data_IF_146502477858
#
_entry.id   IF_146502477858
#
_cell.length_a   1.000
_cell.length_b   1.000
_cell.length_c   1.000
_cell.angle_alpha   90.00
_cell.angle_beta   90.00
_cell.angle_gamma   90.00
#
_symmetry.space_group_name_H-M   'P 1'
#
loop_
_entity.id
_entity.type
_entity.pdbx_description
1 polymer ?
#
# COMPACT_ATOMS: atom_id res chain seq x y z
N UNK A 1 72.98 2.93 0.80
CA UNK A 1 71.88 2.53 0.17
C UNK A 1 71.06 1.37 0.38
N UNK A 2 70.31 1.68 0.97
CA UNK A 2 69.00 0.53 1.58
C UNK A 2 68.11 -0.26 0.39
N UNK A 3 68.39 -1.83 0.53
CA UNK A 3 67.29 -2.30 -0.91
C UNK A 3 65.87 -1.87 -0.72
N UNK A 4 65.72 -1.81 -1.61
CA UNK A 4 64.00 -1.47 -2.30
C UNK A 4 62.94 -2.59 -2.22
N UNK A 5 62.80 -3.70 -1.32
CA UNK A 5 61.88 -4.43 -1.65
C UNK A 5 60.24 -4.41 -2.17
N UNK A 6 60.60 -5.36 -3.30
CA UNK A 6 59.60 -4.99 -4.76
C UNK A 6 57.89 -5.94 -3.93
N UNK A 7 57.55 -4.74 -3.71
CA UNK A 7 55.66 -5.60 -3.87
C UNK A 7 55.17 -6.06 -4.33
N UNK A 8 54.38 -7.50 -3.86
CA UNK A 8 54.08 -7.76 -4.98
C UNK A 8 52.75 -7.53 -5.62
N UNK A 9 52.53 -7.48 -6.89
CA UNK A 9 51.29 -7.01 -7.69
C UNK A 9 50.72 -7.96 -7.88
N UNK A 10 49.26 -8.17 -6.89
CA UNK A 10 48.85 -9.29 -7.06
C UNK A 10 47.61 -8.86 -7.97
N UNK A 11 47.82 -9.32 -9.75
CA UNK A 11 46.93 -9.79 -10.48
C UNK A 11 45.46 -10.21 -10.31
N UNK A 12 44.72 -10.42 -10.37
CA UNK A 12 43.34 -10.98 -9.93
C UNK A 12 43.14 -12.13 -11.55
N UNK A 13 42.95 -13.23 -11.38
CA UNK A 13 43.22 -14.28 -12.80
C UNK A 13 41.62 -13.97 -13.31
N UNK A 14 41.63 -14.69 -14.49
CA UNK A 14 40.59 -14.57 -15.08
C UNK A 14 39.14 -15.62 -14.70
N UNK A 15 39.52 -16.41 -13.99
CA UNK A 15 39.01 -17.55 -13.58
C UNK A 15 37.70 -16.67 -11.76
N UNK A 16 38.48 -16.02 -11.35
CA UNK A 16 38.12 -15.06 -10.00
C UNK A 16 37.52 -13.68 -10.31
N UNK A 17 37.50 -13.45 -11.95
CA UNK A 17 36.98 -12.60 -12.29
C UNK A 17 35.30 -12.71 -12.78
N UNK A 18 35.79 -14.18 -13.53
CA UNK A 18 34.14 -14.95 -13.80
C UNK A 18 33.08 -14.94 -12.55
N UNK A 19 34.31 -15.89 -11.70
CA UNK A 19 33.31 -16.22 -10.76
C UNK A 19 32.69 -14.85 -9.37
N UNK A 20 33.15 -13.49 -9.96
CA UNK A 20 33.06 -12.67 -8.84
C UNK A 20 31.92 -12.19 -9.92
N UNK A 21 31.52 -11.86 -11.47
CA UNK A 21 30.90 -11.49 -11.98
C UNK A 21 29.17 -12.65 -12.07
N UNK A 22 29.52 -14.17 -11.96
CA UNK A 22 28.51 -14.93 -11.49
C UNK A 22 28.29 -15.05 -10.39
N UNK A 23 28.36 -14.21 -9.05
CA UNK A 23 27.81 -14.14 -7.66
C UNK A 23 27.46 -12.68 -8.27
N UNK A 24 27.59 -11.72 -8.81
CA UNK A 24 27.28 -10.17 -8.80
C UNK A 24 25.63 -10.57 -10.04
N UNK A 25 25.90 -11.65 -10.79
CA UNK A 25 24.33 -11.48 -11.40
C UNK A 25 23.64 -12.49 -10.84
N UNK A 26 23.89 -13.50 -9.96
CA UNK A 26 23.00 -13.89 -9.21
C UNK A 26 22.47 -13.41 -7.88
N UNK A 27 23.35 -12.45 -7.22
CA UNK A 27 22.36 -11.35 -6.35
C UNK A 27 21.68 -10.47 -7.28
N UNK A 28 22.43 -9.91 -8.36
CA UNK A 28 21.30 -8.72 -9.01
C UNK A 28 20.31 -9.42 -9.37
N UNK A 29 20.19 -11.08 -9.59
CA UNK A 29 19.11 -11.87 -10.47
C UNK A 29 17.83 -11.81 -9.28
N UNK A 30 18.34 -12.10 -7.65
CA UNK A 30 17.52 -11.93 -6.39
C UNK A 30 17.05 -10.45 -6.20
N UNK A 31 17.75 -9.24 -6.25
CA UNK A 31 17.60 -8.12 -5.47
C UNK A 31 16.31 -7.54 -6.74
N UNK A 32 16.36 -7.97 -8.18
CA UNK A 32 15.23 -7.34 -9.00
C UNK A 32 14.07 -7.85 -8.91
N UNK A 33 14.00 -8.95 -8.76
CA UNK A 33 12.83 -9.60 -8.02
C UNK A 33 12.14 -9.06 -7.05
N UNK A 34 13.21 -9.02 -6.00
CA UNK A 34 12.47 -8.25 -4.63
C UNK A 34 11.97 -7.00 -4.48
N UNK A 35 12.67 -6.27 -5.77
CA UNK A 35 12.24 -4.48 -5.66
C UNK A 35 11.17 -4.42 -6.53
N UNK A 36 10.12 -5.49 -7.22
CA UNK A 36 9.17 -5.35 -7.60
C UNK A 36 8.16 -4.31 -6.87
N UNK A 37 7.58 -3.69 -7.55
CA UNK A 37 6.50 -2.65 -6.59
C UNK A 37 5.21 -4.03 -6.61
N UNK A 38 4.49 -3.51 -5.75
CA UNK A 38 2.92 -4.47 -5.81
C UNK A 38 1.91 -3.88 -6.88
N UNK A 39 1.56 -5.51 -7.02
CA UNK A 39 0.41 -5.11 -8.21
C UNK A 39 -0.72 -4.17 -7.83
N UNK A 40 -1.13 -3.32 -8.83
CA UNK A 40 -2.00 -2.31 -8.96
C UNK A 40 -3.31 -2.75 -8.07
N UNK A 41 -3.66 -4.02 -8.49
CA UNK A 41 -5.19 -4.36 -7.25
C UNK A 41 -4.54 -4.91 -6.11
N UNK A 42 -3.48 -5.41 -6.04
CA UNK A 42 -3.05 -5.63 -4.35
C UNK A 42 -3.14 -3.88 -3.54
N UNK A 43 -3.01 -3.31 -3.88
CA UNK A 43 -2.95 -1.65 -3.70
C UNK A 43 -4.07 -1.46 -3.56
N UNK A 44 -5.12 -1.75 -4.29
CA UNK A 44 -6.35 -1.10 -4.49
C UNK A 44 -7.27 -1.98 -3.05
N UNK A 45 -6.75 -3.29 -3.07
CA UNK A 45 -7.36 -4.82 -2.15
C UNK A 45 -6.94 -3.06 -0.95
N UNK A 46 -5.58 -2.79 -0.59
CA UNK A 46 -4.72 -2.19 0.57
C UNK A 46 -5.67 -1.34 0.82
N UNK A 47 -5.83 -0.52 -0.37
CA UNK A 47 -6.41 0.97 -0.25
C UNK A 47 -7.71 0.89 0.50
N UNK A 48 -8.32 -0.43 -0.26
CA UNK A 48 -9.85 -0.30 0.51
C UNK A 48 -10.17 -0.89 1.61
N UNK A 49 -9.43 -1.67 2.36
CA UNK A 49 -9.42 -2.27 3.64
C UNK A 49 -9.03 -1.27 4.52
N UNK A 50 -7.97 -0.50 4.20
CA UNK A 50 -7.33 0.49 5.35
C UNK A 50 -8.64 1.97 5.18
N UNK A 51 -9.82 2.33 4.35
CA UNK A 51 -10.55 2.92 4.21
C UNK A 51 -12.00 2.25 4.80
N UNK A 52 -11.87 0.96 4.57
CA UNK A 52 -12.57 0.09 5.39
C UNK A 52 -12.81 -0.31 7.59
N UNK A 53 -10.81 -0.06 7.66
CA UNK A 53 -10.87 0.13 9.12
C UNK A 53 -11.28 1.88 9.39
N UNK A 54 -10.95 2.69 8.77
CA UNK A 54 -10.69 4.19 8.91
C UNK A 54 -12.50 4.18 9.39
N UNK A 55 -13.38 4.04 8.78
CA UNK A 55 -14.47 4.00 8.61
C UNK A 55 -15.30 3.20 9.94
N UNK A 56 -14.85 2.03 10.08
CA UNK A 56 -15.17 1.58 11.39
C UNK A 56 -14.85 2.05 12.84
N UNK A 57 -13.47 2.56 12.44
CA UNK A 57 -12.68 3.79 13.93
C UNK A 57 -13.60 4.69 14.05
N UNK A 58 -14.24 5.47 13.22
CA UNK A 58 -15.20 6.73 13.01
C UNK A 58 -16.62 6.30 13.49
N UNK A 59 -16.89 5.09 13.00
CA UNK A 59 -17.92 4.63 13.59
C UNK A 59 -17.86 4.22 15.22
N UNK A 60 -17.29 3.27 15.65
CA UNK A 60 -16.64 3.10 16.89
C UNK A 60 -16.76 4.21 17.75
N UNK A 61 -15.95 5.59 17.08
CA UNK A 61 -16.26 6.76 17.78
C UNK A 61 -17.20 7.09 18.49
N UNK A 62 -17.64 7.24 17.10
CA UNK A 62 -19.82 7.57 17.03
C UNK A 62 -20.08 6.68 18.50
N UNK A 63 -20.34 5.74 18.42
CA UNK A 63 -20.76 4.87 19.40
C UNK A 63 -20.40 5.53 21.44
N UNK A 64 -19.14 4.95 21.11
CA UNK A 64 -18.21 5.13 22.08
C UNK A 64 -18.58 6.78 23.15
N UNK A 65 -18.47 7.63 22.19
CA UNK A 65 -18.46 9.18 22.80
C UNK A 65 -20.03 9.75 22.73
N UNK A 66 -20.39 8.90 22.20
CA UNK A 66 -22.10 9.21 22.12
C UNK A 66 -22.63 10.45 21.10
N UNK A 67 -22.01 10.44 20.07
CA UNK A 67 -22.07 11.42 19.30
C UNK A 67 -21.38 11.38 17.77
N UNK A 68 -22.49 11.99 16.96
CA UNK A 68 -22.02 12.03 15.42
C UNK A 68 -20.67 12.41 15.29
N UNK A 69 -20.51 11.21 14.09
CA UNK A 69 -18.83 11.68 13.81
C UNK A 69 -19.10 11.74 12.12
N UNK A 70 -18.20 12.65 11.28
CA UNK A 70 -18.50 13.15 10.17
C UNK A 70 -17.12 12.03 9.69
N UNK A 71 -17.21 11.36 8.64
CA UNK A 71 -16.20 10.76 7.98
C UNK A 71 -16.16 11.04 6.83
N UNK A 72 -15.14 11.27 5.87
CA UNK A 72 -14.87 11.90 4.56
C UNK A 72 -14.56 10.69 3.61
N UNK A 73 -15.41 10.19 2.16
CA UNK A 73 -14.86 9.33 1.56
C UNK A 73 -14.51 10.14 0.31
N UNK A 74 -13.32 9.65 -0.10
CA UNK A 74 -12.96 9.79 -1.76
C UNK A 74 -14.05 9.91 -2.82
N UNK A 75 -13.67 10.31 -3.62
CA UNK A 75 -14.27 10.20 -5.08
C UNK A 75 -13.69 10.24 -6.01
N UNK A 76 -14.35 10.16 -7.11
CA UNK A 76 -13.33 9.60 -8.27
C UNK A 76 -12.86 10.66 -9.06
N UNK A 77 -13.87 11.82 -8.63
CA UNK A 77 -13.62 13.60 -9.51
C UNK A 77 -12.52 14.01 -8.40
N UNK A 78 -12.10 13.78 -7.43
CA UNK A 78 -11.15 13.96 -6.36
C UNK A 78 -11.66 14.86 -5.12
N UNK A 79 -12.99 14.92 -5.22
CA UNK A 79 -13.63 15.34 -4.17
C UNK A 79 -13.63 14.19 -2.92
N UNK A 80 -14.09 14.95 -1.79
CA UNK A 80 -15.13 14.21 -0.76
C UNK A 80 -16.51 14.03 -0.56
N UNK A 81 -17.01 13.43 -0.57
CA UNK A 81 -17.84 13.15 -0.05
C UNK A 81 -18.31 12.41 1.56
N UNK A 82 -19.13 13.46 2.28
CA UNK A 82 -19.57 13.68 3.56
C UNK A 82 -20.38 12.60 3.76
N UNK A 83 -20.08 11.24 4.84
CA UNK A 83 -21.23 10.92 5.26
C UNK A 83 -20.85 10.68 7.24
N UNK A 84 -21.82 10.78 7.68
CA UNK A 84 -22.19 10.43 9.10
C UNK A 84 -22.42 9.36 9.97
N UNK A 85 -22.14 8.72 11.04
CA UNK A 85 -22.26 7.97 11.95
C UNK A 85 -22.25 8.02 13.19
N UNK A 86 -23.50 7.76 13.66
CA UNK A 86 -24.14 7.93 14.34
C UNK A 86 -24.27 7.06 15.76
N UNK A 87 -24.61 7.50 17.01
CA UNK A 87 -24.22 6.56 18.46
C UNK A 87 -25.04 5.14 18.31
N UNK A 88 -25.79 5.12 17.40
CA UNK A 88 -26.43 3.41 17.41
C UNK A 88 -25.83 2.82 16.80
N UNK A 89 -24.76 3.40 15.83
CA UNK A 89 -24.30 2.19 14.76
C UNK A 89 -24.38 2.43 13.50
N UNK A 90 -25.51 3.16 13.55
CA UNK A 90 -26.00 3.73 11.54
C UNK A 90 -24.79 4.71 10.94
N UNK A 91 -25.37 4.52 9.87
CA UNK A 91 -24.38 5.61 9.16
C UNK A 91 -25.55 5.95 7.90
N UNK A 92 -25.41 7.54 7.81
CA UNK A 92 -26.11 8.23 6.33
C UNK A 92 -25.30 7.56 5.08
N UNK A 93 -25.97 6.93 4.33
CA UNK A 93 -25.80 6.03 3.08
C UNK A 93 -24.89 7.15 2.04
N UNK A 94 -23.38 6.44 1.87
CA UNK A 94 -22.88 7.58 0.97
C UNK A 94 -21.94 6.33 0.16
N UNK A 95 -21.35 6.70 -1.09
CA UNK A 95 -20.49 6.00 -1.81
C UNK A 95 -19.16 6.48 -1.75
N UNK A 96 -17.95 5.82 -2.32
CA UNK A 96 -16.67 6.40 -2.13
C UNK A 96 -16.31 5.18 -3.30
N UNK A 97 -14.88 6.23 -3.93
CA UNK A 97 -14.02 5.42 -5.22
C UNK A 97 -12.85 5.38 -4.91
N UNK A 98 -12.37 4.05 -4.95
CA UNK A 98 -10.94 4.14 -5.05
C UNK A 98 -10.18 3.90 -6.46
N UNK A 99 -9.25 4.70 -6.77
CA UNK A 99 -8.59 4.77 -8.14
C UNK A 99 -7.27 4.47 -8.10
N UNK A 100 -6.74 3.45 -8.52
CA UNK A 100 -5.17 3.32 -8.75
C UNK A 100 -4.94 2.61 -10.06
N UNK A 101 -4.22 3.79 -10.82
CA UNK A 101 -3.93 3.52 -12.43
C UNK A 101 -5.14 3.93 -12.82
N UNK A 102 -5.56 2.59 -13.96
CA UNK A 102 -6.54 2.15 -14.66
C UNK A 102 -7.59 1.38 -13.80
N UNK A 103 -7.47 0.73 -12.36
CA UNK A 103 -8.44 0.31 -11.74
C UNK A 103 -8.87 1.32 -11.27
N UNK A 104 -10.77 1.08 -10.74
CA UNK A 104 -11.20 1.80 -9.89
C UNK A 104 -12.12 0.69 -9.01
N UNK A 105 -13.03 1.27 -8.10
CA UNK A 105 -13.77 0.44 -6.98
C UNK A 105 -14.17 1.18 -6.51
N UNK A 106 -15.63 0.67 -6.82
CA UNK A 106 -16.82 1.82 -6.18
C UNK A 106 -17.22 1.00 -4.49
N UNK A 107 -17.48 1.62 -3.95
CA UNK A 107 -17.55 1.46 -2.36
C UNK A 107 -18.56 2.05 -1.34
N UNK A 108 -19.65 1.10 -1.18
CA UNK A 108 -20.58 2.20 -0.57
C UNK A 108 -20.71 1.68 1.23
N UNK A 109 -21.22 2.83 1.74
CA UNK A 109 -22.07 2.26 2.86
C UNK A 109 -23.14 1.92 3.33
N UNK A 110 -23.27 0.93 4.03
CA UNK A 110 -25.02 0.08 3.97
C UNK A 110 -24.66 0.92 5.35
N UNK A 111 -26.46 1.46 5.44
CA UNK A 111 -26.90 2.44 6.41
C UNK A 111 -27.16 2.05 7.66
N UNK A 112 -27.75 0.94 7.29
CA UNK A 112 -28.07 0.16 9.15
C UNK A 112 -27.16 -0.49 9.84
N UNK A 113 -26.20 -1.01 9.12
CA UNK A 113 -24.93 -1.70 9.55
C UNK A 113 -23.48 -0.77 9.81
N UNK A 114 -23.74 0.59 9.10
CA UNK A 114 -22.29 1.57 8.87
C UNK A 114 -21.32 0.37 8.25
N UNK A 115 -21.46 -0.58 7.67
CA UNK A 115 -20.39 -1.04 7.33
C UNK A 115 -19.74 -0.99 5.92
N UNK A 116 -18.81 -0.62 5.26
CA UNK A 116 -18.20 -0.31 4.24
C UNK A 116 -18.39 -1.57 3.12
N UNK A 117 -18.80 -1.94 1.93
CA UNK A 117 -19.08 -3.02 1.28
C UNK A 117 -18.48 -2.48 -0.29
N UNK A 118 -17.53 -3.43 -0.96
CA UNK A 118 -17.20 -3.17 -2.25
C UNK A 118 -18.59 -3.43 -3.17
N UNK A 119 -18.85 -2.73 -3.87
CA UNK A 119 -19.96 -2.70 -4.93
C UNK A 119 -18.92 -3.39 -6.22
N UNK A 120 -19.17 -4.07 -6.32
CA UNK A 120 -18.82 -5.64 -7.68
C UNK A 120 -19.39 -4.63 -9.09
N UNK A 121 -18.44 -4.12 -9.62
CA UNK A 121 -19.24 -3.67 -10.93
C UNK A 121 -20.01 -4.77 -11.84
#
# INVERSE_FOLDING_TARGET
MLPSNPSPQSGFTLLEMLVSLAILAAILGITVTALRPPSPKLRLDQASAQLANDAALARTRAIHDVKTVTFALPQCDGSDAMTRFYPDGTALPATACLRIKNLVQHIEIKPLTGLLQVIQP
#
